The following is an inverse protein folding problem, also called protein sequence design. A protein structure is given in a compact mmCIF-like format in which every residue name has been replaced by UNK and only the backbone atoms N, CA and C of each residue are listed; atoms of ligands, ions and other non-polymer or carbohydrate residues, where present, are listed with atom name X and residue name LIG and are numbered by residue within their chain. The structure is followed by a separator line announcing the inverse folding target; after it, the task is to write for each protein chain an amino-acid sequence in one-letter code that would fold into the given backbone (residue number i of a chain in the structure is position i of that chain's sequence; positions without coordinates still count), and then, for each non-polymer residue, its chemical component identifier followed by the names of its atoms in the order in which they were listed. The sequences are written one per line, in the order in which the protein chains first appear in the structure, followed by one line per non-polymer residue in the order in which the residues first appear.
data_IF_909696772904
#
_entry.id   IF_909696772904
#
_cell.length_a   1.000
_cell.length_b   1.000
_cell.length_c   1.000
_cell.angle_alpha   90.00
_cell.angle_beta   90.00
_cell.angle_gamma   90.00
#
_symmetry.space_group_name_H-M   'P 1'
#
loop_
_entity.id
_entity.type
_entity.pdbx_description
1 polymer ?
#
# COMPACT_ATOMS: atom_id res chain seq x y z
N UNK A 1 -11.10 -31.39 -1.54
CA UNK A 1 -11.00 -30.96 -2.80
C UNK A 1 -10.41 -29.54 -2.77
N UNK A 2 -9.10 -29.31 -2.49
CA UNK A 2 -8.58 -27.26 -3.00
C UNK A 2 -8.93 -27.11 -3.95
N UNK A 3 -10.01 -25.96 -4.30
CA UNK A 3 -10.04 -25.32 -5.35
C UNK A 3 -8.95 -24.05 -4.78
N UNK A 4 -8.04 -23.91 -6.10
CA UNK A 4 -6.91 -23.14 -6.53
C UNK A 4 -7.17 -22.18 -7.45
N UNK A 5 -8.37 -21.20 -7.18
CA UNK A 5 -8.67 -20.14 -7.72
C UNK A 5 -8.56 -18.48 -7.27
N UNK A 6 -7.75 -18.37 -6.55
CA UNK A 6 -7.16 -17.31 -5.80
C UNK A 6 -6.49 -15.96 -7.30
N UNK A 7 -7.16 -15.31 -6.91
CA UNK A 7 -6.71 -14.18 -8.48
C UNK A 7 -6.09 -13.09 -7.40
N UNK A 8 -5.15 -12.98 -8.00
CA UNK A 8 -3.93 -11.48 -7.09
C UNK A 8 -3.95 -10.42 -6.70
N UNK A 9 -4.65 -9.95 -5.72
CA UNK A 9 -4.69 -8.75 -4.74
C UNK A 9 -3.84 -8.25 -4.17
N UNK A 10 -4.24 -6.77 -3.50
CA UNK A 10 -2.22 -6.37 -2.80
C UNK A 10 -2.75 -5.32 -2.08
N UNK A 11 -1.68 -5.50 -0.50
CA UNK A 11 -1.31 -4.47 0.34
C UNK A 11 0.31 -4.78 0.77
N UNK A 12 0.07 -3.35 1.12
CA UNK A 12 1.88 -3.14 1.44
C UNK A 12 1.11 -2.74 3.37
N UNK A 13 2.45 -2.47 4.09
CA UNK A 13 2.13 -1.29 5.50
C UNK A 13 3.56 -1.24 5.21
N UNK A 14 4.58 -0.37 5.27
CA UNK A 14 5.48 0.08 4.61
C UNK A 14 5.94 1.34 5.54
N UNK A 15 6.40 1.39 6.88
CA UNK A 15 6.66 2.85 7.47
C UNK A 15 7.62 3.36 6.54
N UNK A 16 7.82 4.16 5.64
CA UNK A 16 8.51 5.07 5.23
C UNK A 16 9.32 6.05 6.00
N UNK A 17 9.89 6.27 6.92
CA UNK A 17 10.10 8.37 7.08
C UNK A 17 10.16 8.82 5.86
N UNK A 18 9.31 9.50 5.78
CA UNK A 18 9.37 10.21 4.67
C UNK A 18 7.71 11.02 4.09
N UNK A 19 7.60 12.23 5.01
CA UNK A 19 7.02 13.25 4.20
C UNK A 19 5.66 13.08 4.11
N UNK A 20 5.05 12.26 4.26
CA UNK A 20 3.33 12.25 4.39
C UNK A 20 2.90 13.06 5.35
N UNK A 21 2.58 14.12 4.71
CA UNK A 21 1.71 15.54 6.14
C UNK A 21 0.41 15.62 6.08
N UNK A 22 0.17 14.91 6.92
CA UNK A 22 -1.43 15.20 7.98
C UNK A 22 -2.40 13.92 7.41
N UNK A 23 -1.99 12.71 6.80
CA UNK A 23 -3.08 11.79 6.85
C UNK A 23 -2.85 11.07 8.50
N UNK A 24 -3.51 11.58 9.04
CA UNK A 24 -4.01 10.37 10.46
C UNK A 24 -5.52 9.83 10.38
N UNK A 25 -5.91 9.10 9.45
CA UNK A 25 -6.81 8.12 9.99
C UNK A 25 -6.59 7.05 11.23
N UNK A 26 -7.82 7.03 12.11
CA UNK A 26 -8.07 5.70 12.84
C UNK A 26 -7.49 4.55 12.41
N UNK A 27 -6.61 3.51 12.90
CA UNK A 27 -6.67 2.42 12.70
C UNK A 27 -7.45 1.96 13.98
N UNK A 28 -8.29 0.72 13.76
CA UNK A 28 -9.06 -0.43 14.78
C UNK A 28 -7.96 -1.70 14.85
N UNK A 29 -7.84 -2.24 15.80
CA UNK A 29 -7.63 -3.58 15.79
C UNK A 29 -9.20 -4.56 15.56
N UNK A 30 -8.18 -5.60 14.32
CA UNK A 30 -9.26 -6.23 13.87
C UNK A 30 -9.63 -5.78 12.54
N UNK A 31 -9.79 -4.76 12.37
CA UNK A 31 -9.85 -4.31 10.77
C UNK A 31 -9.25 -4.07 9.89
N UNK A 32 -9.80 -5.11 8.82
CA UNK A 32 -8.93 -5.03 7.69
C UNK A 32 -8.94 -3.65 6.76
N UNK A 33 -7.56 -3.39 6.66
CA UNK A 33 -7.09 -2.08 5.88
C UNK A 33 -6.20 -2.33 4.35
N UNK A 34 -7.14 -2.47 3.31
CA UNK A 34 -6.54 -2.05 1.61
C UNK A 34 -5.50 -0.42 2.34
N UNK A 35 -4.21 -0.78 1.73
CA UNK A 35 -2.98 0.16 2.01
C UNK A 35 -2.86 -0.09 0.51
N UNK A 36 -2.02 1.07 0.03
CA UNK A 36 -1.06 1.03 -1.13
C UNK A 36 -0.22 2.34 -1.23
N UNK A 37 0.85 2.00 -1.01
CA UNK A 37 2.16 2.77 -1.36
C UNK A 37 2.62 3.33 -3.01
N UNK A 38 2.56 4.24 -3.67
CA UNK A 38 3.01 4.79 -5.11
C UNK A 38 4.41 5.50 -4.82
N UNK A 39 5.31 5.21 -5.41
CA UNK A 39 6.52 5.53 -5.61
C UNK A 39 6.73 6.03 -6.67
N UNK A 40 6.64 7.00 -7.85
CA UNK A 40 6.75 7.04 -9.22
C UNK A 40 7.62 8.12 -9.26
N UNK A 41 8.50 8.45 -9.85
CA UNK A 41 9.77 8.94 -10.56
C UNK A 41 9.90 9.14 -11.76
N UNK A 42 8.81 9.25 -12.44
CA UNK A 42 8.60 9.37 -14.00
C UNK A 42 7.53 10.14 -14.67
N UNK A 43 6.58 10.19 -13.62
CA UNK A 43 5.64 11.01 -13.86
C UNK A 43 6.04 12.38 -13.68
N UNK A 44 6.54 13.78 -14.03
CA UNK A 44 6.61 14.53 -13.78
C UNK A 44 6.77 15.77 -14.33
N UNK A 45 6.25 16.86 -13.45
CA UNK A 45 5.81 18.62 -13.94
C UNK A 45 5.91 19.23 -13.20
N UNK A 46 5.60 20.88 -13.00
CA UNK A 46 6.13 21.74 -12.53
C UNK A 46 5.55 21.70 -10.88
N UNK A 47 4.66 20.85 -10.92
CA UNK A 47 4.47 20.61 -9.35
C UNK A 47 4.57 19.63 -8.15
N UNK A 48 5.36 18.37 -9.40
CA UNK A 48 6.07 17.38 -9.09
C UNK A 48 7.44 17.07 -9.60
N UNK A 49 8.58 17.90 -9.88
CA UNK A 49 9.78 18.13 -10.85
C UNK A 49 10.24 16.73 -10.57
N UNK A 50 10.68 16.42 -9.72
CA UNK A 50 11.39 14.54 -9.43
C UNK A 50 10.45 13.22 -9.75
N UNK A 51 8.94 13.77 -9.99
CA UNK A 51 8.05 12.85 -9.32
C UNK A 51 7.46 13.25 -8.17
N UNK A 52 6.47 11.95 -7.55
CA UNK A 52 5.82 11.63 -6.22
C UNK A 52 5.40 10.63 -5.31
N UNK A 53 5.38 11.01 -4.11
CA UNK A 53 4.76 9.46 -3.56
C UNK A 53 3.30 9.98 -3.47
N UNK A 54 2.25 8.49 -3.40
CA UNK A 54 0.91 8.49 -2.99
C UNK A 54 0.93 7.57 -1.87
N UNK A 55 -0.04 8.04 -0.89
CA UNK A 55 -1.07 6.67 0.22
C UNK A 55 -2.33 6.92 -0.38
N UNK A 56 -2.91 5.37 -0.16
CA UNK A 56 -4.02 5.32 -0.33
C UNK A 56 -4.39 4.71 0.43
N UNK A 57 -5.43 4.85 1.07
CA UNK A 57 -6.16 3.88 2.45
C UNK A 57 -7.75 3.35 1.45
N UNK A 58 -8.01 2.31 1.16
CA UNK A 58 -9.50 1.82 1.20
C UNK A 58 -9.92 1.95 -0.30
N UNK A 59 -8.65 1.90 -0.83
CA UNK A 59 -8.87 2.53 -2.05
C UNK A 59 -9.10 3.86 -2.24
N UNK A 60 -8.74 4.81 -1.69
CA UNK A 60 -9.08 6.17 -1.50
C UNK A 60 -7.80 6.96 -1.40
N UNK A 61 -7.30 7.99 -2.62
CA UNK A 61 -6.37 8.64 -2.14
C UNK A 61 -6.40 9.39 -0.36
N UNK A 62 -5.35 9.37 0.21
CA UNK A 62 -5.20 10.29 1.30
C UNK A 62 -3.92 11.58 1.23
N UNK A 63 -3.25 11.14 0.33
CA UNK A 63 -1.95 12.29 0.75
C UNK A 63 -1.24 11.76 -1.14
N UNK A 64 -0.65 12.88 -1.04
CA UNK A 64 0.59 13.27 -2.45
C UNK A 64 1.36 13.97 -2.12
N UNK A 65 2.51 13.57 -2.16
CA UNK A 65 3.89 14.62 -1.74
C UNK A 65 5.44 14.69 -3.21
N UNK A 66 5.92 15.84 -3.49
CA UNK A 66 6.79 15.79 -4.25
C UNK A 66 8.03 14.89 -3.38
N UNK A 67 8.82 13.66 -4.20
CA UNK A 67 10.13 13.30 -3.94
C UNK A 67 10.99 14.24 -3.26
N UNK A 68 11.08 15.88 -4.01
CA UNK A 68 12.30 16.42 -3.64
C UNK A 68 12.12 17.26 -2.52
N UNK A 69 10.65 17.07 -2.08
CA UNK A 69 10.23 17.96 -0.62
C UNK A 69 11.29 17.85 0.30
N UNK A 70 12.38 16.80 0.21
CA UNK A 70 13.32 16.64 1.75
C UNK A 70 14.07 16.32 1.01
N UNK A 71 14.60 16.24 -0.41
CA UNK A 71 15.83 15.89 -1.36
C UNK A 71 16.23 14.52 -1.78
N UNK A 72 15.03 13.88 -1.81
CA UNK A 72 15.27 12.81 -1.70
C UNK A 72 14.95 11.87 -3.29
N UNK A 73 16.06 11.07 -3.62
CA UNK A 73 16.39 10.21 -4.86
C UNK A 73 16.16 9.18 -5.03
N UNK A 74 14.57 8.47 -4.90
CA UNK A 74 14.77 7.26 -5.27
C UNK A 74 16.06 6.38 -6.19
N UNK A 75 16.02 5.45 -5.58
CA UNK A 75 17.30 4.40 -6.80
C UNK A 75 17.04 2.81 -6.04
N UNK A 76 17.34 2.21 -7.13
CA UNK A 76 17.40 0.81 -6.86
C UNK A 76 18.35 0.28 -6.00
N UNK A 77 18.37 -0.46 -4.98
CA UNK A 77 19.36 -0.99 -4.05
C UNK A 77 19.16 -2.68 -3.69
N UNK A 78 20.32 -3.40 -2.93
CA UNK A 78 19.70 -4.51 -2.89
C UNK A 78 19.34 -4.82 -1.11
N UNK A 79 18.92 -3.72 -0.84
CA UNK A 79 17.98 -3.31 0.11
C UNK A 79 16.75 -4.57 0.27
N UNK A 80 16.36 -5.32 1.26
CA UNK A 80 15.44 -6.62 0.89
C UNK A 80 13.99 -5.91 1.39
N UNK A 81 12.94 -5.63 0.60
CA UNK A 81 11.95 -5.91 1.35
C UNK A 81 11.05 -6.61 1.96
N UNK A 82 10.88 -6.16 3.27
CA UNK A 82 10.16 -6.64 4.42
C UNK A 82 9.06 -6.58 4.68
N UNK A 83 8.06 -7.48 4.77
CA UNK A 83 6.52 -7.45 5.22
C UNK A 83 6.49 -7.83 6.48
N UNK A 84 5.78 -7.00 7.63
CA UNK A 84 5.53 -7.31 8.68
C UNK A 84 6.69 -6.84 9.69
N UNK A 85 7.71 -6.65 9.37
CA UNK A 85 8.66 -6.35 10.26
C UNK A 85 9.30 -4.94 9.33
N UNK A 86 10.10 -3.96 10.43
CA UNK A 86 11.36 -2.83 10.03
C UNK A 86 12.57 -3.15 10.51
N UNK A 87 12.73 -4.34 10.78
CA UNK A 87 13.99 -4.98 11.12
C UNK A 87 13.88 -6.32 11.93
N UNK A 88 14.87 -6.92 12.18
CA UNK A 88 14.81 -8.37 13.02
C UNK A 88 14.59 -8.37 14.27
N UNK A 89 13.90 -7.58 14.54
CA UNK A 89 14.04 -7.15 16.43
C UNK A 89 12.51 -7.25 16.41
N UNK A 90 11.54 -6.74 15.83
CA UNK A 90 10.03 -6.10 16.30
C UNK A 90 9.35 -7.00 14.91
N UNK A 91 8.14 -7.69 14.98
CA UNK A 91 7.09 -8.40 14.12
C UNK A 91 5.81 -7.73 14.59
N UNK A 92 5.21 -7.56 13.37
CA UNK A 92 3.81 -6.71 13.27
C UNK A 92 3.11 -8.16 13.68
N UNK A 93 1.65 -8.06 14.74
CA UNK A 93 1.13 -8.40 15.48
C UNK A 93 -0.22 -8.39 15.45
N UNK A 94 -0.47 -8.82 14.19
CA UNK A 94 -1.58 -8.96 13.26
C UNK A 94 -1.53 -9.99 12.02
N UNK A 95 -2.89 -10.04 10.94
CA UNK A 95 -2.57 -10.63 10.04
C UNK A 95 -2.37 -9.61 8.68
N UNK A 96 -1.58 -10.54 7.76
CA UNK A 96 -1.11 -9.50 6.88
C UNK A 96 -1.47 -10.68 5.09
N UNK A 97 -1.90 -10.11 4.22
CA UNK A 97 -2.59 -11.10 3.17
C UNK A 97 -2.67 -10.39 1.83
N UNK A 98 -2.81 -10.55 1.10
CA UNK A 98 -2.97 -10.32 -0.46
C UNK A 98 -1.90 -9.74 -0.92
N UNK A 99 -0.54 -9.84 -0.96
CA UNK A 99 0.58 -8.85 -1.20
C UNK A 99 1.21 -8.77 -1.99
N UNK A 100 1.09 -7.86 -3.41
CA UNK A 100 1.84 -7.58 -4.92
C UNK A 100 2.63 -6.27 -5.33
N UNK A 101 3.56 -6.31 -5.43
CA UNK A 101 4.23 -5.51 -6.61
C UNK A 101 3.97 -5.12 -7.79
N UNK A 102 4.14 -3.72 -8.41
CA UNK A 102 4.05 -3.28 -9.18
C UNK A 102 5.09 -2.48 -9.98
N UNK A 103 5.83 -2.89 -10.84
CA UNK A 103 6.61 -1.90 -11.70
C UNK A 103 6.33 -0.67 -12.51
N UNK A 104 5.45 -0.29 -11.93
CA UNK A 104 4.46 0.43 -12.77
C UNK A 104 3.40 1.06 -12.03
N UNK A 105 3.02 2.39 -11.91
CA UNK A 105 1.72 2.89 -11.13
C UNK A 105 0.58 2.35 -11.10
N UNK A 106 0.29 2.01 -10.43
CA UNK A 106 -1.91 1.35 -10.28
C UNK A 106 -2.59 2.98 -10.18
N UNK A 107 -3.71 2.62 -11.04
CA UNK A 107 -4.29 3.74 -11.02
C UNK A 107 -5.70 3.67 -10.30
N UNK A 108 -5.64 4.13 -9.17
CA UNK A 108 -6.80 4.56 -8.35
C UNK A 108 -8.24 3.68 -8.77
N UNK A 109 -8.59 4.05 -9.99
CA UNK A 109 -9.91 3.20 -10.26
C UNK A 109 -9.62 1.36 -9.85
N UNK A 110 -8.80 0.95 -10.19
CA UNK A 110 -7.69 -0.42 -9.63
C UNK A 110 -7.58 -0.63 -8.25
N UNK A 111 -6.98 0.41 -7.81
CA UNK A 111 -6.85 0.06 -5.86
C UNK A 111 -8.36 0.02 -5.17
N UNK A 112 -9.07 0.91 -5.92
CA UNK A 112 -10.91 0.89 -5.14
C UNK A 112 -11.38 -0.54 -5.70
N UNK A 113 -10.74 -1.16 -6.67
CA UNK A 113 -11.63 -2.61 -7.24
C UNK A 113 -10.80 -3.45 -6.20
N UNK A 114 -9.57 -3.17 -6.02
CA UNK A 114 -8.48 -4.38 -4.95
C UNK A 114 -9.63 -4.06 -3.59
N UNK A 115 -9.40 -3.27 -3.75
CA UNK A 115 -10.44 -2.80 -1.91
C UNK A 115 -11.99 -3.53 -1.95
N UNK A 116 -12.83 -3.19 -3.46
CA UNK A 116 -14.23 -3.69 -2.92
C UNK A 116 -13.98 -5.55 -3.18
N UNK A 117 -12.72 -5.94 -3.79
CA UNK A 117 -12.68 -7.70 -3.59
C UNK A 117 -12.66 -8.44 -2.38
N UNK A 118 -11.22 -7.25 -1.62
CA UNK A 118 -10.89 -7.69 -0.55
C UNK A 118 -12.20 -7.46 0.56
N UNK A 119 -13.45 -6.67 1.10
CA UNK A 119 -14.28 -5.68 1.37
C UNK A 119 -15.38 -7.23 1.07
N UNK A 120 -15.19 -7.91 0.28
CA UNK A 120 -16.39 -8.92 -0.62
C UNK A 120 -16.24 -10.04 0.11
N UNK A 121 -14.65 -10.43 0.44
CA UNK A 121 -14.53 -11.05 0.11
C UNK A 121 -14.33 -11.68 2.30
N UNK A 122 -14.59 -10.58 2.78
CA UNK A 122 -14.83 -10.84 4.21
C UNK A 122 -16.32 -10.91 4.62
N UNK A 123 -17.08 -10.43 3.84
CA UNK A 123 -18.34 -10.76 3.94
C UNK A 123 -18.89 -12.07 3.85
N UNK A 124 -18.04 -12.37 2.58
CA UNK A 124 -18.40 -13.97 2.35
C UNK A 124 -17.87 -15.27 3.37
N UNK A 125 -16.82 -14.42 3.83
CA UNK A 125 -16.32 -15.76 4.78
C UNK A 125 -16.26 -15.30 6.54
N UNK A 126 -17.54 -14.10 6.93
CA UNK A 126 -18.65 -13.92 7.91
C UNK A 126 -19.84 -14.86 7.76
N UNK A 127 -20.21 -14.82 6.31
CA UNK A 127 -21.99 -16.13 6.07
C UNK A 127 -21.58 -17.03 6.10
N UNK A 128 -20.42 -18.02 5.76
CA UNK A 128 -20.13 -19.03 5.92
C UNK A 128 -20.17 -20.01 7.69
N UNK A 129 -20.47 -19.61 8.76
CA UNK A 129 -20.43 -20.31 9.83
C UNK A 129 -22.26 -20.26 10.74
#
# INVERSE_FOLDING_TARGET
MADVADCPVVAYAAKTAGDGKDFEDRVRPGEWIHYALVINIRDKGDTYPTGYVKVYKNGVLRDQDALDAYGITPSNTDAPLRIGAADATSYFKGAIGKVAVYDSEVSQSRLAAHYGAMSADLTRSAAGT
#
